data_IF_794550859877
#
_entry.id   IF_794550859877
#
_cell.length_a   1.000
_cell.length_b   1.000
_cell.length_c   1.000
_cell.angle_alpha   90.00
_cell.angle_beta   90.00
_cell.angle_gamma   90.00
#
_symmetry.space_group_name_H-M   'P 1'
#
loop_
_entity.id
_entity.type
_entity.pdbx_description
1 polymer ?
#
# COMPACT_ATOMS: atom_id res chain seq x y z
N UNK A 1 -17.25 1.57 -14.87
CA UNK A 1 -16.35 1.16 -14.02
C UNK A 1 -17.20 0.90 -12.59
N UNK A 2 -17.08 -0.01 -11.76
CA UNK A 2 -18.54 -0.27 -10.93
C UNK A 2 -17.81 0.53 -9.52
N UNK A 3 -17.89 1.39 -9.23
CA UNK A 3 -17.33 2.42 -8.31
C UNK A 3 -17.53 1.01 -7.15
N UNK A 4 -16.43 0.49 -6.57
CA UNK A 4 -16.11 -0.46 -5.16
C UNK A 4 -16.81 0.66 -3.96
N UNK A 5 -17.99 -0.18 -3.55
CA UNK A 5 -18.73 0.52 -1.46
C UNK A 5 -16.99 0.91 -1.13
N UNK A 6 -17.29 2.11 -0.58
CA UNK A 6 -15.95 1.85 0.01
C UNK A 6 -16.08 1.01 1.77
N UNK A 7 -15.43 0.32 2.31
CA UNK A 7 -15.22 -0.05 3.44
C UNK A 7 -15.64 0.67 4.70
N UNK A 8 -15.28 1.82 4.58
CA UNK A 8 -15.71 3.20 5.76
C UNK A 8 -16.36 4.32 5.00
N UNK A 9 -17.49 4.41 6.07
CA UNK A 9 -18.52 5.22 5.74
C UNK A 9 -18.44 6.58 6.61
N UNK A 10 -19.16 7.63 5.54
CA UNK A 10 -18.51 9.00 6.81
C UNK A 10 -20.16 9.89 7.21
N UNK A 11 -20.36 10.16 8.32
CA UNK A 11 -21.94 10.74 8.64
C UNK A 11 -22.12 11.44 9.65
N UNK A 12 -22.58 12.28 9.18
CA UNK A 12 -22.53 13.35 10.30
C UNK A 12 -23.27 13.07 11.77
N UNK A 13 -23.17 13.50 12.56
CA UNK A 13 -23.12 13.12 14.04
C UNK A 13 -23.24 13.58 15.27
N UNK A 14 -24.14 13.91 15.44
CA UNK A 14 -24.51 14.72 16.64
C UNK A 14 -24.07 14.33 18.34
N UNK A 15 -23.04 15.32 18.35
CA UNK A 15 -22.60 15.16 19.59
C UNK A 15 -23.54 15.22 21.07
N UNK A 16 -23.43 14.54 22.51
CA UNK A 16 -24.32 15.14 23.48
C UNK A 16 -23.87 16.66 23.63
N UNK A 17 -23.11 17.34 23.49
CA UNK A 17 -22.84 18.83 23.41
C UNK A 17 -23.78 20.04 22.15
N UNK A 18 -24.35 19.04 21.38
CA UNK A 18 -24.59 19.45 20.32
C UNK A 18 -24.41 19.85 19.07
N UNK A 19 -23.00 19.84 18.80
CA UNK A 19 -21.84 20.21 17.87
C UNK A 19 -22.24 18.79 16.43
N UNK A 20 -22.55 18.96 15.70
CA UNK A 20 -22.04 17.98 14.53
C UNK A 20 -20.77 18.24 14.41
N UNK A 21 -20.12 16.77 14.31
CA UNK A 21 -18.80 15.73 14.04
C UNK A 21 -19.47 15.36 12.67
N UNK A 22 -18.05 15.01 12.28
CA UNK A 22 -17.99 13.49 10.84
C UNK A 22 -17.17 12.19 11.75
N UNK A 23 -18.90 11.30 11.47
CA UNK A 23 -18.03 9.81 11.73
C UNK A 23 -17.41 8.98 11.11
N UNK A 24 -16.51 8.73 10.96
CA UNK A 24 -15.77 7.86 9.96
C UNK A 24 -15.90 6.06 10.59
N UNK A 25 -16.94 5.28 9.94
CA UNK A 25 -17.25 4.08 10.67
C UNK A 25 -17.12 2.50 9.72
N UNK A 26 -16.74 2.06 10.25
CA UNK A 26 -16.09 0.48 9.29
C UNK A 26 -15.53 -0.22 10.10
N UNK A 27 -15.34 -1.61 9.35
CA UNK A 27 -14.42 -2.35 9.51
C UNK A 27 -13.11 -2.98 9.13
N UNK A 28 -12.05 -2.27 10.02
CA UNK A 28 -10.68 -2.64 9.40
C UNK A 28 -10.37 -4.15 10.07
N UNK A 29 -9.74 -5.30 9.46
CA UNK A 29 -9.21 -6.48 9.75
C UNK A 29 -10.04 -7.25 11.13
N UNK A 30 -11.43 -7.01 11.01
CA UNK A 30 -11.93 -7.90 11.88
C UNK A 30 -12.35 -6.66 13.33
N UNK A 31 -11.50 -5.49 13.25
CA UNK A 31 -11.97 -4.12 14.19
C UNK A 31 -12.65 -3.44 14.23
N UNK A 32 -14.17 -3.07 14.47
CA UNK A 32 -14.87 -2.18 14.05
C UNK A 32 -13.99 -0.49 14.77
N UNK A 33 -13.79 0.11 13.77
CA UNK A 33 -13.64 1.52 13.80
C UNK A 33 -14.72 2.46 13.83
N UNK A 34 -14.24 3.37 14.88
CA UNK A 34 -15.82 4.44 15.08
C UNK A 34 -15.25 5.68 15.46
N UNK A 35 -14.83 6.47 15.07
CA UNK A 35 -13.52 7.96 15.37
C UNK A 35 -15.16 8.84 14.81
N UNK A 36 -15.12 9.87 15.32
CA UNK A 36 -15.52 11.18 15.12
C UNK A 36 -14.60 11.98 14.72
N UNK A 37 -14.50 12.76 13.71
CA UNK A 37 -13.82 14.76 13.47
C UNK A 37 -14.65 15.46 13.16
N UNK A 38 -13.75 16.87 13.90
CA UNK A 38 -14.35 18.11 13.48
C UNK A 38 -14.80 18.73 12.41
N UNK A 39 -13.81 18.27 11.30
CA UNK A 39 -14.31 19.06 10.01
C UNK A 39 -14.49 17.53 8.92
N UNK A 40 -15.18 17.91 7.87
CA UNK A 40 -15.35 16.84 6.82
C UNK A 40 -13.81 16.22 6.20
N UNK A 41 -13.50 17.13 5.82
CA UNK A 41 -11.60 17.25 5.32
C UNK A 41 -10.94 16.34 6.60
N UNK A 42 -10.74 16.15 7.75
CA UNK A 42 -10.13 15.61 8.46
C UNK A 42 -10.43 13.91 8.22
N UNK A 43 -12.31 13.67 8.22
CA UNK A 43 -12.59 12.30 8.42
C UNK A 43 -12.26 12.08 6.40
N UNK A 44 -12.15 12.24 5.60
CA UNK A 44 -11.99 11.94 4.21
C UNK A 44 -10.70 11.67 4.00
N UNK A 45 -9.76 12.32 4.93
CA UNK A 45 -8.54 12.64 5.06
C UNK A 45 -7.82 10.51 5.97
N UNK A 46 -8.89 10.45 7.17
CA UNK A 46 -8.84 8.93 7.83
C UNK A 46 -9.13 8.05 7.12
N UNK A 47 -10.42 8.41 5.85
CA UNK A 47 -11.20 7.47 5.44
C UNK A 47 -10.59 6.95 4.21
N UNK A 48 -9.33 7.97 3.34
CA UNK A 48 -8.54 7.40 2.60
C UNK A 48 -7.47 6.32 3.53
N UNK A 49 -7.17 6.85 4.45
CA UNK A 49 -5.53 5.92 4.99
C UNK A 49 -6.28 4.94 5.96
N UNK A 50 -7.33 4.61 5.71
CA UNK A 50 -8.17 3.41 6.58
C UNK A 50 -8.18 2.59 4.99
N UNK A 51 -8.52 3.04 4.32
CA UNK A 51 -8.77 2.41 3.00
C UNK A 51 -7.30 2.06 2.55
N UNK A 52 -6.63 2.72 2.22
CA UNK A 52 -4.88 2.34 2.30
C UNK A 52 -4.26 1.34 3.11
N UNK A 53 -4.86 1.32 4.51
CA UNK A 53 -4.70 0.24 5.19
C UNK A 53 -4.97 -1.56 4.87
N UNK A 54 -6.41 -0.72 4.61
CA UNK A 54 -7.37 -2.64 4.04
C UNK A 54 -6.91 -2.37 3.18
N UNK A 55 -6.31 -2.17 1.82
CA UNK A 55 -5.81 -2.32 1.01
C UNK A 55 -4.38 -3.09 0.88
N UNK A 56 -3.94 -2.21 1.89
CA UNK A 56 -2.44 -3.18 2.16
C UNK A 56 -2.38 -4.38 2.72
N UNK A 57 -3.59 -4.26 3.67
CA UNK A 57 -4.02 -5.57 4.90
C UNK A 57 -4.27 -7.09 3.77
N UNK A 58 -4.90 -6.64 2.16
CA UNK A 58 -5.98 -7.59 1.71
C UNK A 58 -4.51 -8.06 0.77
N UNK A 59 -3.52 -7.14 0.24
CA UNK A 59 -2.23 -7.43 -0.57
C UNK A 59 -1.24 -8.28 0.91
N UNK A 60 -0.28 -9.30 0.33
CA UNK A 60 0.44 -9.63 0.95
C UNK A 60 1.40 -8.25 0.86
N UNK A 61 1.30 -7.27 0.43
CA UNK A 61 2.59 -6.12 0.63
C UNK A 61 2.31 -4.99 2.08
N UNK A 62 3.58 -5.55 2.53
CA UNK A 62 4.04 -4.69 3.55
C UNK A 62 4.83 -3.50 3.48
N UNK A 63 4.16 -2.23 3.44
CA UNK A 63 5.22 -1.06 3.63
C UNK A 63 6.08 -1.46 4.19
N UNK A 64 7.79 -0.82 4.12
CA UNK A 64 8.83 -0.71 4.86
C UNK A 64 9.84 0.22 4.87
N UNK A 65 10.17 1.22 5.76
CA UNK A 65 11.33 2.14 5.38
C UNK A 65 12.14 1.59 4.80
N UNK A 66 12.97 2.07 3.79
CA UNK A 66 14.18 1.35 3.50
C UNK A 66 15.35 1.89 3.15
N UNK A 67 16.56 2.08 3.03
CA UNK A 67 17.66 3.18 2.65
C UNK A 67 17.96 2.86 0.93
N UNK A 68 17.00 2.21 0.16
CA UNK A 68 17.34 2.37 -1.30
C UNK A 68 16.83 3.84 -1.88
N UNK A 69 17.55 4.28 -2.63
CA UNK A 69 17.10 5.33 -4.09
C UNK A 69 15.75 4.84 -4.22
N UNK A 70 14.46 5.91 -4.98
CA UNK A 70 13.64 5.54 -5.68
C UNK A 70 14.15 5.14 -6.71
N UNK A 71 14.79 5.41 -7.49
CA UNK A 71 15.73 4.43 -8.71
C UNK A 71 15.69 3.30 -8.90
N UNK A 72 16.20 2.77 -7.53
CA UNK A 72 16.41 0.95 -6.74
C UNK A 72 15.20 0.47 -6.34
N UNK A 73 14.40 1.31 -5.40
CA UNK A 73 13.16 0.76 -5.37
C UNK A 73 12.10 0.14 -6.05
N UNK A 74 12.26 1.10 -7.79
CA UNK A 74 11.55 1.26 -8.85
C UNK A 74 12.19 -0.31 -9.53
N UNK A 75 13.50 -0.29 -9.67
CA UNK A 75 14.03 -1.18 -10.22
C UNK A 75 13.70 -2.57 -9.20
N UNK A 76 13.60 -2.67 -8.18
CA UNK A 76 13.33 -4.13 -6.98
C UNK A 76 11.96 -4.54 -7.45
N UNK A 77 10.95 -3.56 -7.37
CA UNK A 77 9.58 -3.93 -7.68
C UNK A 77 9.75 -4.30 -9.31
N UNK A 78 10.30 -3.94 -10.24
CA UNK A 78 9.73 -4.50 -11.61
C UNK A 78 10.51 -5.55 -11.48
N UNK A 79 11.68 -6.05 -11.05
CA UNK A 79 12.00 -7.27 -10.74
C UNK A 79 11.44 -8.40 -10.38
N UNK A 80 10.89 -8.30 -9.33
CA UNK A 80 10.21 -8.86 -8.75
C UNK A 80 8.78 -9.13 -9.13
N UNK A 81 8.00 -8.40 -9.96
CA UNK A 81 6.59 -8.69 -11.03
C UNK A 81 7.41 -9.53 -11.87
N UNK A 82 9.09 -9.62 -12.32
CA UNK A 82 9.01 -10.28 -13.61
C UNK A 82 8.89 -11.56 -13.55
N UNK A 83 9.68 -11.98 -11.90
CA UNK A 83 9.72 -13.10 -11.08
C UNK A 83 8.16 -13.83 -10.45
N UNK A 84 8.12 -13.25 -10.80
CA UNK A 84 6.32 -13.77 -10.22
C UNK A 84 5.92 -15.44 -10.75
N UNK A 85 6.34 -15.09 -12.34
CA UNK A 85 6.55 -16.65 -12.59
C UNK A 85 7.38 -17.60 -12.70
N UNK A 86 8.67 -17.19 -11.73
CA UNK A 86 10.05 -17.72 -12.12
C UNK A 86 10.11 -19.01 -10.73
N UNK A 87 10.62 -19.39 -10.62
CA UNK A 87 10.74 -20.94 -9.99
C UNK A 87 12.22 -20.70 -8.45
N UNK A 88 12.92 -19.59 -9.03
CA UNK A 88 13.64 -19.55 -8.00
C UNK A 88 13.83 -17.75 -7.93
N UNK A 89 14.55 -17.42 -6.21
CA UNK A 89 14.71 -16.25 -5.63
C UNK A 89 15.73 -15.37 -6.42
N UNK A 90 15.30 -13.84 -6.56
CA UNK A 90 15.97 -12.64 -7.44
C UNK A 90 17.17 -13.09 -6.94
N UNK A 91 17.67 -13.26 -5.68
CA UNK A 91 19.21 -13.62 -5.00
C UNK A 91 20.00 -14.93 -5.84
N UNK A 92 19.18 -15.94 -6.62
CA UNK A 92 19.58 -17.03 -7.10
C UNK A 92 20.43 -16.41 -8.52
N UNK A 93 18.61 -15.77 -9.00
CA UNK A 93 19.45 -15.28 -10.45
C UNK A 93 20.44 -13.82 -10.75
N UNK A 94 20.53 -13.06 -9.36
CA UNK A 94 21.67 -12.20 -9.44
C UNK A 94 23.00 -12.84 -8.93
N UNK A 95 23.07 -13.69 -8.36
CA UNK A 95 24.23 -14.95 -7.76
C UNK A 95 24.55 -15.24 -9.63
N UNK A 96 24.08 -15.76 -10.04
CA UNK A 96 24.43 -16.62 -11.43
C UNK A 96 24.55 -15.83 -12.19
N UNK A 97 23.78 -14.34 -12.46
CA UNK A 97 24.28 -13.27 -13.74
C UNK A 97 25.80 -12.97 -12.54
N UNK A 98 26.38 -12.55 -11.57
CA UNK A 98 27.54 -12.08 -11.14
C UNK A 98 28.65 -13.09 -11.32
N UNK A 99 28.11 -14.28 -11.03
CA UNK A 99 29.12 -15.45 -11.39
C UNK A 99 29.49 -15.91 -13.07
N UNK A 100 28.70 -15.58 -14.09
CA UNK A 100 28.98 -15.72 -15.33
C UNK A 100 28.98 -14.81 -16.26
N UNK A 101 28.31 -13.77 -16.15
CA UNK A 101 28.30 -12.83 -16.93
C UNK A 101 30.07 -12.27 -17.03
N UNK A 102 30.35 -12.19 -18.23
CA UNK A 102 30.96 -11.14 -19.31
C UNK A 102 30.70 -10.12 -20.05
N UNK A 103 31.34 -8.84 -19.45
CA UNK A 103 31.15 -7.77 -20.75
C UNK A 103 31.23 -8.69 -21.82
N UNK A 104 30.27 -8.43 -23.24
CA UNK A 104 31.04 -8.65 -24.40
C UNK A 104 32.22 -7.66 -24.79
N UNK A 105 33.28 -8.04 -25.28
CA UNK A 105 34.14 -7.91 -25.83
C UNK A 105 34.06 -7.10 -27.26
N UNK A 106 33.58 -5.54 -26.96
CA UNK A 106 32.82 -4.79 -28.34
C UNK A 106 34.19 -4.54 -28.96
N UNK A 107 34.27 -5.29 -29.81
CA UNK A 107 34.99 -4.49 -31.16
C UNK A 107 35.13 -3.05 -31.22
N UNK A 108 36.36 -2.48 -30.30
CA UNK A 108 36.99 -1.04 -30.76
C UNK A 108 36.44 -0.64 -32.75
#
# INVERSE_FOLDING_TARGET
MKQRKSAFTIKPFKNRNGVISFRVAGWLLGERIRKNFKTREDAIAERAALELRLLQSQSNLRGASTFLTEAQLREAEAAFLRLEKARRPLTFYLDYALANYREPRGRA
#
